data_IF_190785833869
#
_entry.id   IF_190785833869
#
_cell.length_a   1.000
_cell.length_b   1.000
_cell.length_c   1.000
_cell.angle_alpha   90.00
_cell.angle_beta   90.00
_cell.angle_gamma   90.00
#
_symmetry.space_group_name_H-M   'P 1'
#
loop_
_entity.id
_entity.type
_entity.pdbx_description
1 polymer ?
#
# COMPACT_ATOMS: atom_id res chain seq x y z
N UNK A 1 -5.91 13.58 0.69
CA UNK A 1 -6.07 11.58 0.55
C UNK A 1 -7.33 11.62 0.58
N UNK A 2 -7.79 10.39 -0.62
CA UNK A 2 -9.17 10.08 -1.04
C UNK A 2 -9.12 8.41 -1.04
N UNK A 3 -9.79 8.42 0.37
CA UNK A 3 -9.88 6.83 1.08
C UNK A 3 -10.54 6.20 -0.09
N UNK A 4 -11.68 6.60 -0.42
CA UNK A 4 -12.52 5.79 -1.48
C UNK A 4 -11.64 4.95 -2.68
N UNK A 5 -10.74 5.70 -3.46
CA UNK A 5 -10.26 6.02 -4.17
C UNK A 5 -9.01 4.91 -3.83
N UNK A 6 -8.25 4.90 -3.10
CA UNK A 6 -7.70 3.56 -2.81
C UNK A 6 -8.57 2.23 -1.97
N UNK A 7 -9.42 2.31 -1.59
CA UNK A 7 -10.72 1.23 -1.60
C UNK A 7 -11.43 0.41 -2.85
N UNK A 8 -11.51 1.25 -4.02
CA UNK A 8 -11.95 0.72 -5.16
C UNK A 8 -10.77 0.28 -6.00
N UNK A 9 -9.42 1.09 -6.18
CA UNK A 9 -7.79 0.10 -6.72
C UNK A 9 -7.87 -1.11 -5.91
N UNK A 10 -7.93 -1.07 -4.71
CA UNK A 10 -7.80 -2.46 -4.19
C UNK A 10 -9.13 -3.38 -4.51
N UNK A 11 -9.78 -3.24 -4.66
CA UNK A 11 -11.56 -3.62 -4.70
C UNK A 11 -11.23 -4.58 -6.32
N UNK A 12 -10.75 -4.01 -7.57
CA UNK A 12 -10.37 -4.11 -8.43
C UNK A 12 -9.34 -5.22 -8.36
N UNK A 13 -8.80 -5.79 -7.95
CA UNK A 13 -7.45 -6.58 -7.88
C UNK A 13 -7.58 -7.71 -6.66
N UNK A 14 -9.10 -7.78 -6.60
CA UNK A 14 -9.48 -9.28 -5.70
C UNK A 14 -10.17 -10.21 -7.24
N UNK A 15 -9.76 -11.08 -6.62
CA UNK A 15 -9.83 -12.55 -8.01
C UNK A 15 -8.59 -12.52 -8.97
N UNK A 16 -7.76 -11.42 -9.44
CA UNK A 16 -6.93 -11.13 -10.28
C UNK A 16 -5.34 -10.95 -10.02
N UNK A 17 -5.10 -11.44 -8.74
CA UNK A 17 -4.09 -11.22 -8.19
C UNK A 17 -3.93 -12.19 -6.64
N UNK A 18 -2.77 -12.52 -6.61
CA UNK A 18 -2.01 -13.66 -5.88
C UNK A 18 -1.28 -12.94 -4.40
N UNK A 19 -1.02 -13.50 -3.15
CA UNK A 19 -0.26 -12.97 -1.86
C UNK A 19 0.66 -13.66 -2.86
N UNK A 20 2.45 -12.81 -2.74
CA UNK A 20 3.73 -13.04 -3.17
C UNK A 20 4.26 -12.11 -1.85
N UNK A 21 5.52 -12.62 -0.92
CA UNK A 21 6.40 -12.34 -0.86
C UNK A 21 8.12 -12.19 -1.57
N UNK A 22 8.00 -13.25 -2.47
CA UNK A 22 9.06 -13.03 -3.92
C UNK A 22 8.77 -12.05 -4.77
N UNK A 23 7.44 -12.22 -5.44
CA UNK A 23 7.03 -11.35 -6.63
C UNK A 23 7.05 -10.15 -6.35
N UNK A 24 6.32 -9.25 -7.37
CA UNK A 24 5.97 -7.36 -7.23
C UNK A 24 5.02 -7.44 -6.05
N UNK A 25 5.78 -6.29 -5.70
CA UNK A 25 5.22 -5.73 -4.08
C UNK A 25 3.54 -4.82 -4.78
N UNK A 26 3.35 -4.66 -5.94
CA UNK A 26 2.50 -3.15 -5.84
C UNK A 26 1.52 -4.33 -7.28
N UNK A 27 1.25 -5.72 -7.59
CA UNK A 27 0.31 -5.87 -8.64
C UNK A 27 1.07 -6.44 -9.74
N UNK A 28 2.09 -5.59 -10.05
CA UNK A 28 2.12 -5.63 -11.75
C UNK A 28 2.91 -6.55 -12.30
N UNK A 29 3.02 -7.48 -11.54
CA UNK A 29 3.45 -9.13 -12.27
C UNK A 29 2.44 -10.13 -11.33
N UNK A 30 0.78 -9.70 -11.18
CA UNK A 30 -0.13 -10.34 -10.88
C UNK A 30 0.35 -10.74 -9.32
N UNK A 31 0.93 -10.29 -8.46
CA UNK A 31 1.38 -10.59 -7.36
C UNK A 31 1.74 -9.43 -6.08
N UNK A 32 0.97 -9.26 -4.95
CA UNK A 32 1.70 -8.42 -3.89
C UNK A 32 1.93 -8.79 -2.71
N UNK A 33 2.36 -8.40 -1.61
CA UNK A 33 2.33 -8.43 -0.33
C UNK A 33 1.41 -7.54 0.27
N UNK A 34 2.00 -7.47 1.74
CA UNK A 34 0.30 -7.01 2.40
C UNK A 34 1.22 -5.34 2.40
N UNK A 35 2.05 -4.76 2.86
CA UNK A 35 2.56 -3.48 2.75
C UNK A 35 2.23 -2.66 1.32
N UNK A 36 3.30 -3.84 0.85
CA UNK A 36 2.88 -2.85 -1.24
C UNK A 36 1.78 -3.03 -1.20
N UNK A 37 0.72 -3.45 -0.65
CA UNK A 37 -0.48 -3.73 -1.37
C UNK A 37 -1.38 -2.21 -0.63
N UNK A 38 -0.74 -2.06 0.63
CA UNK A 38 -1.33 -0.79 1.38
C UNK A 38 -0.74 0.03 0.62
N UNK A 39 0.84 0.51 0.14
CA UNK A 39 1.51 1.69 -0.37
C UNK A 39 0.87 1.76 -1.50
N UNK A 40 0.10 0.33 -2.45
CA UNK A 40 -0.35 0.81 -4.21
C UNK A 40 -1.51 1.19 -3.82
N UNK A 41 -2.22 1.38 -2.91
CA UNK A 41 -3.77 1.77 -2.53
C UNK A 41 -3.56 3.29 -2.05
N UNK A 42 -2.90 3.63 -0.94
CA UNK A 42 -2.25 4.71 -1.14
C UNK A 42 -1.77 5.83 -2.32
N UNK A 43 -1.09 5.38 -2.67
CA UNK A 43 -0.57 6.33 -3.88
C UNK A 43 -1.80 6.03 -4.65
N UNK A 44 -2.80 5.27 -5.11
CA UNK A 44 -4.11 5.61 -5.56
C UNK A 44 -4.94 6.90 -5.03
N UNK A 45 -4.82 7.22 -3.83
CA UNK A 45 -5.70 8.16 -2.98
C UNK A 45 -4.94 9.58 -2.79
N UNK A 46 -3.77 9.70 -3.61
CA UNK A 46 -3.11 10.83 -3.84
C UNK A 46 -1.44 10.83 -2.62
N UNK A 47 -1.29 9.54 -1.92
CA UNK A 47 -0.42 9.76 -0.74
C UNK A 47 1.07 10.30 -1.66
N UNK A 48 2.31 11.06 -1.37
CA UNK A 48 3.06 11.20 -2.02
C UNK A 48 4.22 9.61 -2.22
N UNK A 49 4.50 9.95 -3.84
CA UNK A 49 5.82 8.72 -3.84
C UNK A 49 6.85 8.65 -2.09
N UNK A 50 6.82 7.24 -2.33
CA UNK A 50 7.95 7.30 -1.10
C UNK A 50 9.91 6.87 -1.96
N UNK A 51 9.72 7.15 -2.94
CA UNK A 51 11.10 6.52 -3.83
C UNK A 51 11.26 4.64 -4.04
N UNK A 52 10.63 4.33 -3.15
CA UNK A 52 10.84 2.59 -3.32
C UNK A 52 9.28 2.48 -2.68
N UNK A 53 8.81 0.94 -2.70
CA UNK A 53 7.71 0.52 -2.20
C UNK A 53 8.47 0.20 -0.85
N UNK A 54 7.29 1.02 0.69
CA UNK A 54 7.65 0.41 1.52
C UNK A 54 7.30 -1.13 2.41
N UNK A 55 8.33 -1.85 3.25
CA UNK A 55 8.48 -2.74 3.77
C UNK A 55 7.17 -2.84 4.94
N UNK A 56 6.93 -3.83 5.94
CA UNK A 56 6.22 -3.47 7.06
C UNK A 56 6.65 -3.01 8.16
N UNK A 57 8.42 -2.67 8.15
CA UNK A 57 8.98 -1.74 9.04
C UNK A 57 9.64 -0.20 8.56
N UNK A 58 9.52 0.12 7.39
CA UNK A 58 9.41 1.51 6.54
C UNK A 58 8.13 2.05 6.52
N UNK A 59 6.87 1.21 6.36
CA UNK A 59 5.49 1.59 6.05
C UNK A 59 5.05 2.64 7.15
N UNK A 60 5.30 2.45 8.11
CA UNK A 60 5.24 3.08 9.29
C UNK A 60 5.79 5.25 9.21
N UNK A 61 6.90 5.24 8.88
CA UNK A 61 7.63 6.26 7.90
C UNK A 61 6.77 6.94 7.15
N UNK A 62 6.19 6.34 5.81
CA UNK A 62 5.70 6.77 4.81
C UNK A 62 4.03 7.09 5.16
N UNK A 63 3.34 6.94 6.27
CA UNK A 63 1.82 6.79 6.69
C UNK A 63 2.40 8.44 7.49
N UNK A 64 3.44 8.48 8.49
CA UNK A 64 3.60 9.74 8.89
C UNK A 64 4.31 11.09 7.91
N UNK A 65 4.86 10.64 7.59
CA UNK A 65 4.74 11.54 6.15
C UNK A 65 3.98 12.28 5.19
N UNK A 66 2.98 11.47 5.16
CA UNK A 66 1.40 11.77 4.31
C UNK A 66 0.63 12.30 5.48
N UNK A 67 0.38 12.54 6.81
CA UNK A 67 -0.21 12.74 7.88
C UNK A 67 -0.87 11.96 8.68
N UNK A 68 -0.67 10.81 8.19
CA UNK A 68 -1.30 9.94 8.77
C UNK A 68 -1.09 9.19 10.29
N UNK A 69 -1.78 9.53 11.58
CA UNK A 69 -1.33 9.38 12.37
C UNK A 69 -1.76 7.98 12.85
N UNK A 70 -0.77 7.70 14.19
CA UNK A 70 -0.58 6.48 15.10
C UNK A 70 -1.72 6.66 15.84
N UNK A 71 -2.26 5.71 16.14
CA UNK A 71 -3.27 5.68 17.29
C UNK A 71 -3.05 5.40 18.45
N UNK A 72 -2.54 4.04 18.80
CA UNK A 72 -1.75 3.43 19.24
C UNK A 72 -0.33 2.32 19.25
N UNK A 73 0.32 2.23 20.00
CA UNK A 73 1.73 1.39 20.25
C UNK A 73 1.83 0.19 21.26
N UNK A 74 2.19 -0.72 20.85
CA UNK A 74 2.12 -1.96 22.19
C UNK A 74 3.37 -1.92 22.85
#
# INVERSE_FOLDING_TARGET
>A
MDIDAAINALKEKIGKSTYSMEGSRDFSDGTCDCSGAVYYGLRKAGCSDFGYIPSTETLHEYLVQNGITLKAEN
#
